data_IF_590421624757
#
_entry.id   IF_590421624757
#
_cell.length_a   1.000
_cell.length_b   1.000
_cell.length_c   1.000
_cell.angle_alpha   90.00
_cell.angle_beta   90.00
_cell.angle_gamma   90.00
#
_symmetry.space_group_name_H-M   'P 1'
#
loop_
_entity.id
_entity.type
_entity.pdbx_description
1 polymer ?
#
# COMPACT_ATOMS: atom_id res chain seq x y z
N UNK A 1 10.30 4.04 13.27
CA UNK A 1 8.74 3.11 13.89
C UNK A 1 7.89 4.42 13.83
N UNK A 2 6.80 4.42 13.28
CA UNK A 2 5.31 5.11 13.81
C UNK A 2 4.52 4.06 14.03
N UNK A 3 3.86 3.79 14.98
CA UNK A 3 2.37 3.11 15.18
C UNK A 3 1.50 4.21 15.38
N UNK A 4 0.21 3.95 14.63
CA UNK A 4 -0.52 4.39 13.85
C UNK A 4 -1.85 3.90 14.52
N UNK A 5 -3.24 4.42 15.05
CA UNK A 5 -4.44 3.83 15.16
C UNK A 5 -5.00 4.10 13.38
N UNK A 6 -5.80 2.99 13.94
CA UNK A 6 -6.65 2.89 12.33
C UNK A 6 -7.37 4.20 11.92
N UNK A 7 -8.06 4.61 12.85
CA UNK A 7 -8.71 5.81 12.71
C UNK A 7 -7.94 7.10 12.42
N UNK A 8 -7.02 7.07 12.48
CA UNK A 8 -6.14 8.56 12.15
C UNK A 8 -5.49 8.50 10.56
N UNK A 9 -5.75 7.08 10.08
CA UNK A 9 -5.34 7.32 8.81
C UNK A 9 -5.79 7.02 7.61
N UNK A 10 -7.73 7.73 7.45
CA UNK A 10 -8.07 7.82 6.96
C UNK A 10 -7.67 9.78 6.07
N UNK A 11 -8.00 9.15 4.75
CA UNK A 11 -8.39 8.20 3.62
C UNK A 11 -7.60 7.07 3.37
N UNK A 12 -7.97 5.69 3.38
CA UNK A 12 -7.43 4.60 2.57
C UNK A 12 -8.32 4.40 1.39
N UNK A 13 -7.19 4.07 0.50
CA UNK A 13 -7.59 3.91 -1.27
C UNK A 13 -7.29 2.53 -1.18
N UNK A 14 -8.18 2.14 -2.13
CA UNK A 14 -7.83 0.82 -2.68
C UNK A 14 -7.58 1.11 -4.75
N UNK A 15 -6.25 0.20 -4.70
CA UNK A 15 -5.42 0.76 -6.00
C UNK A 15 -5.44 -1.17 -6.81
N UNK A 16 -6.14 -1.09 -7.65
CA UNK A 16 -6.01 -2.47 -8.72
C UNK A 16 -4.68 -2.35 -9.21
N UNK A 17 -3.74 -3.76 -8.72
CA UNK A 17 -2.77 -4.36 -9.30
C UNK A 17 -2.40 -5.68 -9.93
N UNK A 18 -1.71 -5.61 -10.75
CA UNK A 18 -1.93 -7.01 -11.49
C UNK A 18 -2.21 -8.16 -10.68
N UNK A 19 -1.74 -8.31 -8.85
CA UNK A 19 -1.42 -9.02 -7.94
C UNK A 19 -2.91 -9.00 -7.10
N UNK A 20 -3.64 -8.35 -7.72
CA UNK A 20 -5.19 -7.98 -6.98
C UNK A 20 -4.86 -6.38 -6.36
N UNK A 21 -6.38 -6.31 -5.47
CA UNK A 21 -6.47 -5.11 -4.47
C UNK A 21 -5.49 -4.66 -3.65
N UNK A 22 -4.83 -3.48 -3.53
CA UNK A 22 -4.05 -3.21 -2.34
C UNK A 22 -4.22 -2.20 -1.76
N UNK A 23 -4.27 -2.25 -0.69
CA UNK A 23 -4.51 -0.51 0.02
C UNK A 23 -3.47 0.33 0.88
N UNK A 24 -3.18 1.36 0.27
CA UNK A 24 -3.11 2.74 0.05
C UNK A 24 -2.70 3.90 1.24
N UNK A 25 -2.04 4.05 1.52
CA UNK A 25 -2.48 5.37 2.58
C UNK A 25 -1.09 6.35 2.47
N UNK A 26 -2.02 7.52 2.29
CA UNK A 26 -1.49 8.88 2.65
C UNK A 26 -0.70 9.83 3.42
N UNK A 27 0.42 9.78 3.91
CA UNK A 27 1.25 10.23 5.41
C UNK A 27 2.73 10.66 5.14
N UNK A 28 2.84 11.98 5.90
CA UNK A 28 3.84 12.51 6.30
C UNK A 28 4.39 12.85 4.96
N UNK A 29 3.89 13.05 3.96
CA UNK A 29 4.27 12.76 1.85
C UNK A 29 4.85 11.73 1.71
N UNK A 30 4.99 10.79 1.96
CA UNK A 30 4.57 9.95 1.43
C UNK A 30 3.64 8.85 1.11
N UNK A 31 3.37 7.78 0.11
CA UNK A 31 2.89 6.86 0.49
C UNK A 31 3.10 5.32 0.70
N UNK A 32 2.50 4.66 1.67
CA UNK A 32 2.28 3.45 2.48
C UNK A 32 1.65 2.47 1.63
N UNK A 33 2.19 1.66 1.35
CA UNK A 33 1.01 0.41 1.01
C UNK A 33 1.07 -1.03 2.23
N UNK A 34 -0.13 -1.46 2.01
CA UNK A 34 -0.08 -2.86 3.18
C UNK A 34 0.14 -4.07 2.64
N UNK A 35 1.67 -4.52 3.31
CA UNK A 35 2.38 -5.53 2.90
C UNK A 35 1.73 -6.70 3.75
N UNK A 36 1.62 -6.62 4.64
CA UNK A 36 1.27 -7.68 6.09
C UNK A 36 -0.02 -7.24 7.05
N UNK A 37 -0.65 -8.31 6.98
CA UNK A 37 -1.38 -7.89 8.70
C UNK A 37 -1.28 -9.23 9.52
N UNK A 38 -1.11 -8.73 11.05
CA UNK A 38 -0.97 -10.19 12.21
C UNK A 38 -2.12 -9.95 13.03
N UNK A 39 -2.14 -10.86 13.91
CA UNK A 39 -3.19 -11.12 14.74
C UNK A 39 -2.73 -10.07 16.12
N UNK A 40 -1.61 -10.03 16.07
CA UNK A 40 -1.16 -9.09 17.50
C UNK A 40 0.47 -7.99 16.77
N UNK A 41 -0.29 -6.93 17.49
CA UNK A 41 0.62 -5.81 17.27
C UNK A 41 2.05 -5.90 17.68
N UNK A 42 2.32 -6.55 18.51
CA UNK A 42 3.85 -7.23 18.76
C UNK A 42 4.07 -7.91 17.47
N UNK A 43 3.90 -8.66 16.95
CA UNK A 43 4.73 -9.07 15.55
C UNK A 43 4.90 -8.57 14.81
N UNK A 44 3.75 -7.81 14.36
CA UNK A 44 3.78 -6.43 13.33
C UNK A 44 4.93 -5.61 13.41
N UNK A 45 5.65 -4.92 14.74
CA UNK A 45 6.07 -4.56 15.81
C UNK A 45 7.73 -4.83 15.79
N UNK A 46 7.55 -6.18 15.54
CA UNK A 46 8.66 -7.18 15.48
C UNK A 46 9.32 -6.81 14.02
N UNK A 47 8.33 -6.91 13.21
CA UNK A 47 8.76 -6.71 11.69
C UNK A 47 9.15 -5.44 11.02
N UNK A 48 8.41 -4.10 11.46
CA UNK A 48 8.76 -3.25 11.33
C UNK A 48 9.94 -2.80 12.01
N UNK A 49 10.74 -3.06 12.85
CA UNK A 49 12.11 -2.98 13.59
C UNK A 49 12.75 -3.57 12.97
N UNK A 50 12.78 -4.76 12.27
CA UNK A 50 14.04 -5.54 11.41
C UNK A 50 13.72 -4.97 10.11
N UNK A 51 12.89 -4.17 9.58
CA UNK A 51 12.18 -3.43 8.38
C UNK A 51 13.75 -1.91 8.59
N UNK A 52 13.41 -1.56 9.86
CA UNK A 52 14.19 -0.55 10.40
C UNK A 52 15.75 -0.31 10.31
N UNK A 53 16.10 -1.41 11.24
CA UNK A 53 17.28 -2.24 10.89
C UNK A 53 18.15 -2.48 9.36
N UNK A 54 17.47 -2.97 8.54
CA UNK A 54 17.67 -2.94 7.04
C UNK A 54 17.37 -1.74 6.42
N UNK A 55 16.93 -0.93 7.03
CA UNK A 55 17.28 0.90 6.02
C UNK A 55 15.63 1.20 5.40
N UNK A 56 14.77 0.20 6.01
CA UNK A 56 13.12 0.48 5.07
C UNK A 56 12.90 1.07 6.05
N UNK A 57 12.20 1.90 5.90
CA UNK A 57 10.82 3.29 6.06
C UNK A 57 8.82 2.33 5.79
N UNK A 58 8.60 1.69 7.61
CA UNK A 58 7.58 1.20 7.69
C UNK A 58 6.86 1.00 8.74
N UNK A 59 5.31 1.51 8.84
CA UNK A 59 4.73 2.06 9.91
C UNK A 59 3.83 0.82 10.24
N UNK A 60 3.17 0.74 11.56
CA UNK A 60 2.31 0.03 11.94
C UNK A 60 1.25 0.08 12.32
N UNK A 61 -0.31 0.30 11.69
CA UNK A 61 -1.05 0.49 11.68
C UNK A 61 -1.81 -0.25 12.49
N UNK A 62 -2.44 0.00 13.91
CA UNK A 62 -2.82 -0.65 14.79
C UNK A 62 -4.48 -0.72 14.26
N UNK A 63 -5.07 -1.81 13.95
CA UNK A 63 -6.31 -2.41 13.43
C UNK A 63 -7.28 -2.86 14.70
N UNK A 64 -8.74 -2.71 14.28
CA UNK A 64 -9.71 -3.66 15.33
C UNK A 64 -9.40 -5.14 15.96
N UNK A 65 -8.77 -5.75 14.72
CA UNK A 65 -8.63 -7.20 14.58
C UNK A 65 -7.60 -7.75 14.77
N UNK A 66 -6.40 -6.64 15.66
CA UNK A 66 -5.50 -6.97 14.46
C UNK A 66 -4.53 -5.61 14.27
N UNK A 67 -3.06 -6.21 13.80
CA UNK A 67 -2.55 -5.12 13.02
C UNK A 67 -1.68 -5.14 11.90
N UNK A 68 -1.47 -4.21 11.10
CA UNK A 68 -1.15 -4.41 9.73
C UNK A 68 0.17 -3.58 9.41
N UNK A 69 1.14 -4.33 8.81
CA UNK A 69 2.28 -3.33 8.25
C UNK A 69 2.21 -2.77 7.00
N UNK A 70 2.90 -1.74 7.17
CA UNK A 70 2.76 -0.58 5.74
C UNK A 70 3.82 -0.23 5.24
N UNK A 71 4.96 -0.38 3.96
CA UNK A 71 6.13 -0.33 3.59
C UNK A 71 6.12 0.98 2.80
N UNK A 72 7.05 1.65 2.66
CA UNK A 72 6.76 3.10 2.10
C UNK A 72 7.18 2.97 0.14
N UNK A 73 6.50 3.23 -0.52
CA UNK A 73 6.41 3.37 -1.95
C UNK A 73 7.46 4.45 -2.25
N UNK A 74 8.29 3.85 -3.31
CA UNK A 74 9.41 4.62 -3.91
C UNK A 74 8.81 6.07 -4.54
N UNK A 75 9.73 6.95 -4.05
CA UNK A 75 9.24 8.49 -5.14
C UNK A 75 8.85 8.13 -7.10
N UNK A 76 9.69 7.68 -6.99
CA UNK A 76 9.20 7.22 -8.90
C UNK A 76 7.70 6.54 -9.05
N UNK A 77 7.37 5.96 -8.04
CA UNK A 77 5.87 5.07 -7.76
C UNK A 77 5.05 6.07 -7.62
N UNK A 78 5.03 7.25 -6.65
CA UNK A 78 4.66 7.93 -5.82
C UNK A 78 4.00 9.40 -6.20
N UNK A 79 5.22 9.58 -7.94
CA UNK A 79 4.63 10.59 -8.62
C UNK A 79 3.60 10.26 -10.13
N UNK A 80 3.30 9.13 -9.79
CA UNK A 80 2.12 8.36 -10.81
C UNK A 80 1.09 8.51 -10.15
N UNK A 81 1.41 8.39 -9.29
CA UNK A 81 -0.12 7.92 -8.57
C UNK A 81 -0.32 9.06 -7.80
N UNK A 82 0.12 10.23 -7.19
CA UNK A 82 -0.23 11.53 -7.09
C UNK A 82 -0.76 12.25 -8.27
N UNK A 83 -0.65 12.29 -9.62
CA UNK A 83 -1.05 12.46 -10.45
C UNK A 83 -2.51 11.87 -11.11
N UNK A 84 -2.52 10.62 -10.46
CA UNK A 84 -4.02 9.88 -10.56
C UNK A 84 -5.01 10.16 -9.38
N UNK A 85 -4.70 10.48 -8.33
CA UNK A 85 -5.51 11.31 -7.67
C UNK A 85 -6.10 12.13 -7.68
N UNK A 86 -4.92 13.47 -8.15
CA UNK A 86 -5.42 14.65 -8.60
C UNK A 86 -6.36 14.57 -9.89
N UNK A 87 -6.35 13.37 -10.31
CA UNK A 87 -7.01 13.36 -11.47
C UNK A 87 -8.81 12.95 -11.68
N UNK A 88 -8.26 11.59 -10.02
CA UNK A 88 -9.40 11.22 -9.47
C UNK A 88 -10.86 12.28 -9.03
N UNK A 89 -10.53 13.45 -8.58
CA UNK A 89 -11.54 14.69 -8.36
C UNK A 89 -12.10 15.49 -9.37
N UNK A 90 -11.89 14.69 -10.93
CA UNK A 90 -12.46 15.05 -12.02
C UNK A 90 -13.40 14.14 -12.62
N UNK A 91 -13.44 12.91 -12.18
CA UNK A 91 -14.00 11.58 -13.10
C UNK A 91 -15.20 10.88 -12.32
N UNK A 92 -16.30 11.00 -12.32
CA UNK A 92 -17.20 10.44 -11.83
C UNK A 92 -17.32 9.20 -12.92
N UNK A 93 -17.53 8.06 -12.98
CA UNK A 93 -18.33 7.20 -13.97
C UNK A 93 -17.60 5.81 -14.35
N UNK A 94 -18.13 4.54 -14.45
CA UNK A 94 -18.37 3.60 -15.10
C UNK A 94 -17.19 2.08 -15.19
N UNK A 95 -17.81 1.36 -13.94
CA UNK A 95 -17.53 -0.18 -14.10
C UNK A 95 -16.91 -1.22 -14.67
N UNK A 96 -16.34 -1.85 -14.01
CA UNK A 96 -15.95 -3.27 -13.94
C UNK A 96 -15.66 -4.21 -15.14
N UNK A 97 -14.06 -4.84 -15.06
CA UNK A 97 -14.01 -6.30 -15.94
C UNK A 97 -12.86 -6.89 -14.98
N UNK A 98 -13.29 -8.15 -14.40
CA UNK A 98 -12.51 -8.76 -13.78
C UNK A 98 -11.63 -9.65 -14.47
N UNK A 99 -10.58 -9.97 -13.27
CA UNK A 99 -9.39 -10.72 -13.37
C UNK A 99 -8.81 -11.78 -11.77
N UNK A 100 -8.95 -12.92 -12.31
CA UNK A 100 -8.60 -13.43 -10.90
C UNK A 100 -7.08 -13.82 -10.72
N UNK A 101 -6.27 -13.42 -9.30
CA UNK A 101 -5.44 -13.58 -9.32
C UNK A 101 -4.64 -15.27 -8.78
N UNK A 102 -4.21 -15.79 -10.03
CA UNK A 102 -2.57 -17.10 -9.73
C UNK A 102 -2.35 -16.41 -8.29
N UNK A 103 -1.93 -17.45 -7.57
CA UNK A 103 -0.90 -17.57 -6.17
C UNK A 103 0.39 -17.71 -6.49
N UNK A 104 0.89 -16.46 -6.92
CA UNK A 104 2.28 -16.07 -6.63
C UNK A 104 2.81 -15.28 -5.43
N UNK A 105 3.59 -16.03 -5.00
CA UNK A 105 3.99 -15.68 -3.51
C UNK A 105 4.58 -13.75 -3.50
N UNK A 106 4.01 -13.10 -2.56
CA UNK A 106 3.52 -11.68 -2.72
C UNK A 106 5.07 -11.46 -2.16
N UNK A 107 5.97 -10.93 -3.10
CA UNK A 107 7.03 -10.07 -2.40
C UNK A 107 7.22 -9.00 -2.65
N UNK A 108 7.03 -8.22 -1.17
CA UNK A 108 7.21 -6.52 -1.51
C UNK A 108 7.76 -6.27 -2.72
N UNK A 109 9.21 -6.77 -2.85
CA UNK A 109 10.02 -6.20 -3.49
C UNK A 109 9.74 -6.74 -5.06
N UNK A 110 8.82 -7.52 -5.57
CA UNK A 110 8.56 -7.70 -6.64
C UNK A 110 7.30 -6.88 -6.90
N UNK A 111 6.75 -6.27 -6.53
CA UNK A 111 5.64 -5.39 -6.74
C UNK A 111 6.39 -3.85 -7.06
N UNK A 112 7.19 -3.56 -6.15
CA UNK A 112 8.23 -2.35 -5.90
C UNK A 112 8.92 -2.45 -7.42
N UNK A 113 9.75 -3.79 -7.72
CA UNK A 113 10.42 -3.81 -9.06
C UNK A 113 9.52 -3.69 -10.28
N UNK A 114 8.51 -4.30 -10.21
CA UNK A 114 7.23 -4.23 -11.41
C UNK A 114 6.58 -3.17 -11.63
N UNK A 115 6.49 -2.56 -10.15
CA UNK A 115 5.98 -0.99 -10.25
C UNK A 115 7.27 0.29 -11.10
N UNK A 116 8.29 -0.32 -10.78
CA UNK A 116 9.09 1.01 -11.21
C UNK A 116 9.40 0.83 -12.68
N UNK A 117 9.23 -0.54 -12.93
CA UNK A 117 9.40 -1.11 -14.67
C UNK A 117 8.21 -0.49 -15.22
N UNK A 118 6.94 -0.48 -14.56
CA UNK A 118 5.76 -0.06 -15.27
C UNK A 118 5.09 0.43 -14.42
N UNK A 119 5.30 1.51 -14.25
CA UNK A 119 4.83 2.92 -14.19
C UNK A 119 3.41 3.01 -14.32
N UNK A 120 2.43 2.92 -15.37
CA UNK A 120 1.37 3.13 -15.23
C UNK A 120 0.47 1.82 -15.23
N UNK A 121 0.94 0.35 -14.40
CA UNK A 121 0.41 -0.36 -14.32
C UNK A 121 -0.86 -0.59 -13.30
N UNK A 122 -0.46 0.67 -12.65
CA UNK A 122 -1.76 1.16 -11.26
C UNK A 122 -2.53 1.47 -11.54
N UNK A 123 -3.99 0.88 -12.16
CA UNK A 123 -5.28 1.34 -12.00
C UNK A 123 -6.13 1.68 -11.07
N UNK A 124 -6.18 2.89 -11.15
CA UNK A 124 -7.23 3.23 -9.63
C UNK A 124 -8.76 2.00 -10.00
N UNK A 125 -9.06 1.33 -8.73
CA UNK A 125 -10.13 0.68 -9.04
C UNK A 125 -11.41 1.65 -8.73
N UNK A 126 -12.30 2.34 -9.47
CA UNK A 126 -12.86 2.81 -8.92
C UNK A 126 -14.26 2.34 -8.32
#
# INVERSE_FOLDING_TARGET
MLIILNTEIEPVFNVSTPWGDEKLIYLLDHMYVQTETYKLIDDAIADCQRDLHSGFNSIVVNEKEGASLWCVLPKMVNINLHKMTTALDKQETIALESASPAKRTKSWLNLVMHLTQNPNDLMAVH
#
